data_IF_754600906858
#
_entry.id   IF_754600906858
#
_cell.length_a   1.000
_cell.length_b   1.000
_cell.length_c   1.000
_cell.angle_alpha   90.00
_cell.angle_beta   90.00
_cell.angle_gamma   90.00
#
_symmetry.space_group_name_H-M   'P 1'
#
loop_
_entity.id
_entity.type
_entity.pdbx_description
1 polymer ?
#
# COMPACT_ATOMS: atom_id res chain seq x y z
N UNK A 1 -4.22 -10.27 13.40
CA UNK A 1 -4.70 -9.49 11.78
C UNK A 1 -3.90 -9.80 10.65
N UNK A 2 -4.33 -10.18 9.48
CA UNK A 2 -3.71 -10.17 8.39
C UNK A 2 -2.85 -9.69 7.58
N UNK A 3 -1.47 -10.26 7.10
CA UNK A 3 -1.02 -9.32 6.10
C UNK A 3 -1.85 -7.89 5.50
N UNK A 4 -2.71 -8.85 4.93
CA UNK A 4 -3.52 -7.97 4.01
C UNK A 4 -4.46 -6.95 4.63
N UNK A 5 -5.11 -7.29 5.29
CA UNK A 5 -5.69 -6.32 6.55
C UNK A 5 -4.80 -5.34 7.18
N UNK A 6 -3.94 -5.26 7.19
CA UNK A 6 -2.54 -4.27 7.94
C UNK A 6 -2.04 -3.42 6.77
N UNK A 7 -2.32 -4.13 5.55
CA UNK A 7 -1.55 -3.05 4.25
C UNK A 7 -2.95 -2.29 3.72
N UNK A 8 -4.16 -2.44 3.58
CA UNK A 8 -5.28 -1.65 3.59
C UNK A 8 -5.65 -0.52 4.61
N UNK A 9 -5.33 -0.78 5.96
CA UNK A 9 -5.01 -0.19 6.86
C UNK A 9 -3.95 1.38 6.92
N UNK A 10 -2.99 0.90 6.14
CA UNK A 10 -1.78 1.40 6.21
C UNK A 10 -1.71 1.96 4.86
N UNK A 11 -2.73 1.83 3.93
CA UNK A 11 -3.10 2.25 2.65
C UNK A 11 -4.38 3.67 2.95
N UNK A 12 -5.32 3.01 3.81
CA UNK A 12 -6.06 3.93 3.89
C UNK A 12 -5.98 5.12 5.08
N UNK A 13 -4.59 4.94 5.61
CA UNK A 13 -4.24 6.12 6.67
C UNK A 13 -3.57 6.58 6.07
N UNK A 14 -2.67 6.74 5.05
CA UNK A 14 -2.06 7.57 3.67
C UNK A 14 -3.04 8.24 3.01
N UNK A 15 -3.96 7.52 2.39
CA UNK A 15 -5.24 8.20 1.78
C UNK A 15 -5.64 9.55 2.61
N UNK A 16 -5.99 8.88 3.96
CA UNK A 16 -6.76 9.94 4.56
C UNK A 16 -5.97 10.87 4.87
N UNK A 17 -4.45 11.23 5.32
CA UNK A 17 -3.55 12.16 5.87
C UNK A 17 -2.94 13.10 4.81
N UNK A 18 -2.53 12.01 3.48
CA UNK A 18 -1.40 12.83 3.17
C UNK A 18 -1.88 13.12 1.48
N UNK A 19 -3.07 12.00 0.94
CA UNK A 19 -3.37 11.47 -0.27
C UNK A 19 -2.25 11.12 -1.01
N UNK A 20 -2.88 10.04 -2.02
CA UNK A 20 -1.71 9.10 -2.69
C UNK A 20 -1.39 9.84 -4.02
N UNK A 21 -1.45 11.48 -4.24
CA UNK A 21 -0.33 12.39 -5.08
C UNK A 21 0.68 12.62 -4.61
N UNK A 22 1.06 12.77 -3.42
CA UNK A 22 2.40 12.17 -2.76
C UNK A 22 3.04 11.09 -2.86
N UNK A 23 2.81 10.14 -3.10
CA UNK A 23 3.29 9.04 -3.81
C UNK A 23 3.31 8.21 -5.22
N UNK A 24 5.49 7.90 -4.74
CA UNK A 24 5.57 7.67 -6.53
C UNK A 24 4.49 6.87 -7.16
N UNK A 25 4.08 6.83 -8.49
CA UNK A 25 3.09 6.34 -9.29
C UNK A 25 3.26 4.77 -8.90
N UNK A 26 4.27 4.09 -9.12
CA UNK A 26 4.79 2.91 -8.59
C UNK A 26 3.79 2.45 -7.69
N UNK A 27 3.56 3.15 -6.82
CA UNK A 27 3.11 2.94 -5.33
C UNK A 27 1.85 2.87 -5.18
N UNK A 28 1.40 4.44 -5.74
CA UNK A 28 -0.20 4.76 -5.78
C UNK A 28 -0.77 3.64 -6.44
N UNK A 29 0.11 2.92 -7.92
CA UNK A 29 -0.92 2.27 -8.41
C UNK A 29 -1.12 0.69 -7.64
N UNK A 30 -0.18 0.01 -6.71
CA UNK A 30 -0.33 -0.95 -6.45
C UNK A 30 -1.39 -0.66 -5.08
N UNK A 31 -1.00 0.76 -4.64
CA UNK A 31 -2.08 0.82 -3.21
C UNK A 31 -3.48 1.00 -3.34
N UNK A 32 -3.90 1.42 -4.86
CA UNK A 32 -5.21 1.46 -5.53
C UNK A 32 -6.11 0.17 -6.20
N UNK A 33 -5.23 -0.48 -6.81
CA UNK A 33 -5.30 -2.32 -6.75
C UNK A 33 -5.67 -2.69 -5.07
N UNK A 34 -4.71 -2.57 -4.23
CA UNK A 34 -4.78 -3.10 -3.23
C UNK A 34 -6.29 -2.97 -2.23
N UNK A 35 -6.89 -1.31 -2.59
CA UNK A 35 -8.03 -1.20 -2.21
C UNK A 35 -9.33 -1.50 -2.55
N UNK A 36 -9.00 -1.75 -4.10
CA UNK A 36 -10.32 -2.21 -5.05
C UNK A 36 -10.45 -3.64 -5.21
N UNK A 37 -9.12 -4.37 -5.26
CA UNK A 37 -9.15 -5.76 -5.09
C UNK A 37 -8.75 -6.24 -3.63
N UNK A 38 -9.45 -6.03 -2.09
CA UNK A 38 -9.14 -6.56 -1.04
C UNK A 38 -8.99 -7.94 -0.79
N UNK A 39 -9.13 -8.83 -1.60
CA UNK A 39 -9.32 -10.65 -1.22
C UNK A 39 -8.07 -10.82 -2.61
N UNK A 40 -7.41 -9.96 -3.39
CA UNK A 40 -6.46 -10.52 -4.44
C UNK A 40 -5.45 -10.94 -3.56
N UNK A 41 -4.88 -11.74 -4.05
CA UNK A 41 -3.47 -12.47 -4.23
C UNK A 41 -2.36 -11.36 -4.47
N UNK A 42 -1.25 -11.59 -3.82
CA UNK A 42 0.10 -10.30 -4.61
C UNK A 42 0.54 -10.98 -5.77
N UNK A 43 -0.09 -11.83 -6.06
CA UNK A 43 -0.02 -12.24 -7.44
C UNK A 43 -0.63 -11.91 -8.40
N UNK A 44 -2.08 -11.82 -7.97
CA UNK A 44 -3.04 -11.20 -8.90
C UNK A 44 -2.75 -10.11 -8.94
N UNK A 45 -2.72 -9.14 -7.75
CA UNK A 45 -2.85 -7.64 -7.83
C UNK A 45 -1.10 -7.32 -8.78
N UNK A 46 -0.18 -8.33 -9.15
CA UNK A 46 1.11 -8.24 -9.44
C UNK A 46 1.02 -7.74 -11.26
N UNK A 47 -0.15 -8.98 -11.39
CA UNK A 47 -0.86 -9.04 -13.22
C UNK A 47 -1.58 -7.88 -13.41
N UNK A 48 -2.19 -7.43 -12.35
CA UNK A 48 -3.17 -5.90 -12.94
C UNK A 48 -2.33 -4.54 -13.07
N UNK A 49 -1.77 -4.60 -12.64
CA UNK A 49 -0.43 -3.27 -12.59
C UNK A 49 -0.02 -3.13 -14.39
N UNK A 50 -0.35 -1.88 -14.60
CA UNK A 50 -0.03 -1.52 -16.20
C UNK A 50 1.21 -1.83 -16.79
N UNK A 51 2.53 -2.12 -15.53
CA UNK A 51 3.87 -2.87 -15.93
C UNK A 51 3.63 -4.21 -14.82
N UNK A 52 3.26 -5.48 -15.51
CA UNK A 52 3.36 -6.17 -14.27
C UNK A 52 4.68 -6.63 -13.64
N UNK A 53 4.43 -7.19 -12.52
CA UNK A 53 5.80 -7.50 -11.38
C UNK A 53 5.30 -8.65 -10.61
N UNK A 54 6.26 -9.25 -10.45
CA UNK A 54 6.22 -10.67 -9.58
C UNK A 54 5.17 -10.93 -8.85
N UNK A 55 4.58 -11.25 -7.50
CA UNK A 55 4.59 -11.48 -6.41
C UNK A 55 5.31 -11.03 -5.07
N UNK A 56 7.10 -10.95 -5.27
CA UNK A 56 8.06 -10.55 -4.65
C UNK A 56 7.60 -8.82 -4.64
N UNK A 57 7.94 -8.31 -6.33
CA UNK A 57 7.65 -7.00 -6.50
C UNK A 57 6.72 -6.43 -5.90
N UNK A 58 5.40 -6.67 -5.87
CA UNK A 58 4.25 -5.86 -5.48
C UNK A 58 4.37 -6.05 -3.72
N UNK A 59 4.85 -7.01 -3.08
CA UNK A 59 5.20 -7.35 -1.72
C UNK A 59 6.35 -6.41 -1.52
N UNK A 60 7.57 -6.17 -2.00
CA UNK A 60 8.07 -4.92 -1.52
C UNK A 60 7.76 -3.34 -1.42
N UNK A 61 6.88 -3.28 -2.18
CA UNK A 61 5.97 -1.35 -3.06
C UNK A 61 4.62 -1.73 -1.70
N UNK A 62 4.34 -2.64 -1.26
CA UNK A 62 3.49 -2.80 -0.33
C UNK A 62 4.45 -2.55 1.43
N UNK A 63 5.13 -3.46 1.39
CA UNK A 63 6.38 -3.24 2.35
C UNK A 63 6.61 -1.30 2.75
N UNK A 64 6.88 -0.87 1.52
CA UNK A 64 7.52 0.52 1.45
C UNK A 64 6.38 1.24 1.86
N UNK A 65 5.22 1.54 1.47
CA UNK A 65 3.82 1.73 1.70
C UNK A 65 3.61 1.46 3.15
N UNK A 66 3.77 0.67 3.96
CA UNK A 66 3.58 0.71 5.22
C UNK A 66 4.53 1.45 5.89
N UNK A 67 6.07 1.53 5.52
CA UNK A 67 7.18 2.52 6.26
C UNK A 67 6.24 3.67 6.20
N UNK A 68 5.82 4.21 4.78
CA UNK A 68 5.49 5.82 4.82
C UNK A 68 4.50 5.94 5.88
N UNK A 69 3.43 4.66 6.25
CA UNK A 69 2.40 5.07 6.87
C UNK A 69 3.35 5.14 8.78
N UNK A 70 4.04 4.24 8.51
CA UNK A 70 4.44 4.61 10.02
C UNK A 70 4.99 5.64 10.48
N UNK A 71 6.14 5.86 9.28
CA UNK A 71 6.76 7.32 9.50
C UNK A 71 6.00 8.42 9.30
N UNK A 72 4.86 8.71 9.04
CA UNK A 72 3.67 9.11 9.12
C UNK A 72 2.68 9.27 10.13
N UNK A 73 2.83 8.03 11.01
CA UNK A 73 2.05 8.17 12.43
C UNK A 73 3.08 8.46 13.17
N UNK A 74 4.49 8.35 12.91
CA UNK A 74 5.52 8.77 14.55
C UNK A 74 5.51 10.31 14.56
N UNK A 75 5.32 11.06 12.66
CA UNK A 75 5.49 12.53 12.69
C UNK A 75 4.39 13.25 13.26
N UNK A 76 3.30 12.31 13.17
CA UNK A 76 1.65 13.10 13.60
C UNK A 76 1.46 13.13 15.19
N UNK A 77 2.29 11.87 15.80
CA UNK A 77 2.34 11.70 17.22
C UNK A 77 0.59 10.90 17.04
N UNK A 78 0.18 9.99 16.23
CA UNK A 78 -0.37 8.96 15.71
C UNK A 78 0.07 7.50 16.88
N UNK A 79 1.28 7.22 16.86
CA UNK A 79 1.31 5.98 17.71
C UNK A 79 0.85 6.38 19.47
N UNK A 80 -0.02 5.50 19.17
CA UNK A 80 -0.10 4.42 20.89
C UNK A 80 0.39 4.09 21.67
#
# INVERSE_FOLDING_TARGET
>A
VTAAARQIEDIRYLQCKMGFSQLADRLREVAELRLEYPDSSLQELGQMLTQPISKSGVNHRLRKISRIAEQLREKNGDIS
#
